data_IF_204352437878
#
_entry.id   IF_204352437878
#
_cell.length_a   1.000
_cell.length_b   1.000
_cell.length_c   1.000
_cell.angle_alpha   90.00
_cell.angle_beta   90.00
_cell.angle_gamma   90.00
#
_symmetry.space_group_name_H-M   'P 1'
#
loop_
_entity.id
_entity.type
_entity.pdbx_description
1 polymer ?
#
# COMPACT_ATOMS: atom_id res chain seq x y z
N UNK A 1 -2.50 -4.34 -11.42
CA UNK A 1 -3.84 -3.95 -10.89
C UNK A 1 -3.62 -2.23 -10.88
N UNK A 2 -5.02 -2.48 -10.34
CA UNK A 2 -5.37 -0.17 -11.02
C UNK A 2 -4.26 0.21 -9.66
N UNK A 3 -3.71 1.25 -9.74
CA UNK A 3 -3.12 1.82 -8.78
C UNK A 3 -4.19 2.96 -8.18
N UNK A 4 -4.22 2.67 -6.64
CA UNK A 4 -5.31 3.26 -5.50
C UNK A 4 -5.01 4.81 -5.44
N UNK A 5 -6.04 5.33 -5.52
CA UNK A 5 -5.95 6.95 -5.18
C UNK A 5 -5.75 6.81 -3.79
N UNK A 6 -4.78 8.20 -3.38
CA UNK A 6 -4.27 8.16 -2.30
C UNK A 6 -5.41 8.14 -0.77
N UNK A 7 -6.49 8.58 -1.35
CA UNK A 7 -7.47 8.10 -0.02
C UNK A 7 -7.96 6.65 -0.03
N UNK A 8 -7.38 5.96 -0.86
CA UNK A 8 -7.91 4.92 -1.01
C UNK A 8 -7.22 4.04 -0.57
N UNK A 9 -5.69 4.14 -0.95
CA UNK A 9 -4.50 3.90 -0.53
C UNK A 9 -4.34 3.67 1.20
N UNK A 10 -4.63 5.28 1.72
CA UNK A 10 -4.75 5.52 3.19
C UNK A 10 -5.38 3.99 4.15
N UNK A 11 -6.91 3.96 3.39
CA UNK A 11 -7.90 2.98 3.99
C UNK A 11 -7.13 1.11 4.27
N UNK A 12 -6.66 1.11 2.40
CA UNK A 12 -5.68 -0.08 2.78
C UNK A 12 -4.64 -0.39 3.57
N UNK A 13 -3.79 0.57 3.76
CA UNK A 13 -2.49 0.68 4.73
C UNK A 13 -3.01 0.76 6.44
N UNK A 14 -4.09 0.87 6.58
CA UNK A 14 -5.21 0.93 8.19
C UNK A 14 -5.16 -0.34 8.04
N UNK A 15 -6.12 -1.24 6.96
CA UNK A 15 -6.45 -2.78 6.96
C UNK A 15 -5.59 -3.93 7.06
N UNK A 16 -3.77 -3.20 6.13
CA UNK A 16 -2.77 -4.35 6.37
C UNK A 16 -1.97 -4.17 7.67
N UNK A 17 -2.11 -3.14 8.44
CA UNK A 17 -1.40 -2.96 9.57
C UNK A 17 -2.39 -3.92 10.83
N UNK A 18 -4.07 -3.40 10.72
CA UNK A 18 -4.38 -4.41 11.38
C UNK A 18 -4.55 -6.01 11.47
N UNK A 19 -4.78 -6.67 12.00
CA UNK A 19 -5.35 -8.61 11.80
C UNK A 19 -6.78 -8.31 11.24
N UNK A 20 -6.77 -8.94 10.08
CA UNK A 20 -8.22 -9.08 9.46
C UNK A 20 -8.83 -10.86 10.26
N UNK A 21 -10.36 -10.47 10.17
CA UNK A 21 -11.06 -9.78 9.32
C UNK A 21 -11.00 -8.10 10.26
N UNK A 22 -11.45 -7.14 9.97
CA UNK A 22 -11.27 -6.01 10.47
C UNK A 22 -12.32 -5.00 10.36
N UNK A 23 -13.25 -4.69 11.65
CA UNK A 23 -14.18 -3.86 11.41
C UNK A 23 -14.46 -2.15 10.99
N UNK A 24 -15.31 -1.64 10.81
CA UNK A 24 -14.80 -0.24 10.21
C UNK A 24 -14.38 0.26 11.19
N UNK A 25 -14.90 0.10 12.96
CA UNK A 25 -14.82 1.00 14.03
C UNK A 25 -12.62 1.17 14.36
N UNK A 26 -12.31 -0.36 14.02
CA UNK A 26 -11.01 -0.49 14.18
C UNK A 26 -10.08 0.13 13.07
N UNK A 27 -10.67 0.15 11.41
CA UNK A 27 -10.16 1.06 10.41
C UNK A 27 -10.04 2.61 11.03
N UNK A 28 -11.19 2.83 11.52
CA UNK A 28 -11.04 4.03 12.27
C UNK A 28 -10.53 4.75 13.20
N UNK A 29 -10.27 4.27 14.15
CA UNK A 29 -9.25 3.74 15.26
C UNK A 29 -7.91 4.08 14.66
N UNK A 30 -7.52 3.25 13.64
CA UNK A 30 -6.12 3.17 13.05
C UNK A 30 -6.01 4.48 12.43
N UNK A 31 -6.81 5.25 11.69
CA UNK A 31 -6.92 6.38 10.83
C UNK A 31 -6.31 7.32 11.71
N UNK A 32 -7.57 7.75 12.66
CA UNK A 32 -7.61 8.73 13.78
C UNK A 32 -6.07 9.16 14.32
N UNK A 33 -5.07 8.46 14.42
CA UNK A 33 -4.02 8.86 14.53
C UNK A 33 -2.92 9.73 13.68
N UNK A 34 -3.50 10.04 12.65
CA UNK A 34 -2.55 10.71 11.51
C UNK A 34 -3.77 11.36 10.48
N UNK A 35 -5.22 11.36 10.40
CA UNK A 35 -6.15 12.25 9.95
C UNK A 35 -7.46 12.07 10.62
N UNK A 36 -8.14 12.98 10.74
CA UNK A 36 -9.69 13.20 11.21
C UNK A 36 -10.76 13.01 9.96
N UNK A 37 -10.55 11.74 9.77
CA UNK A 37 -11.40 10.74 8.69
C UNK A 37 -13.02 10.89 9.67
N UNK A 38 -13.67 11.71 8.46
CA UNK A 38 -15.52 11.09 8.96
C UNK A 38 -16.03 9.76 8.78
N UNK A 39 -16.34 9.54 9.37
CA UNK A 39 -16.73 7.72 9.29
C UNK A 39 -17.39 7.50 7.85
N UNK A 40 -18.16 8.21 7.70
CA UNK A 40 -18.88 8.26 6.24
C UNK A 40 -18.29 8.46 5.08
N UNK A 41 -16.70 8.99 5.08
CA UNK A 41 -15.74 8.61 3.94
C UNK A 41 -15.29 7.82 4.12
N UNK A 42 -14.68 7.17 4.94
CA UNK A 42 -14.65 5.73 5.58
C UNK A 42 -15.17 4.63 4.68
N UNK A 43 -16.82 4.53 5.13
CA UNK A 43 -17.51 3.71 4.71
C UNK A 43 -17.72 3.95 3.12
N UNK A 44 -17.75 5.16 2.78
CA UNK A 44 -17.68 5.39 1.45
C UNK A 44 -16.62 4.97 0.40
N UNK A 45 -15.19 4.77 0.73
CA UNK A 45 -13.94 4.13 0.44
C UNK A 45 -13.90 2.96 0.37
N UNK A 46 -14.43 1.93 1.40
CA UNK A 46 -14.21 0.89 1.60
C UNK A 46 -15.28 0.05 1.02
N UNK A 47 -16.31 0.72 0.16
CA UNK A 47 -17.48 0.18 -0.68
C UNK A 47 -16.65 0.31 -2.02
N UNK A 48 -15.99 1.45 -2.63
CA UNK A 48 -14.96 1.15 -3.64
C UNK A 48 -14.24 0.30 -3.78
N UNK A 49 -13.10 0.14 -2.62
CA UNK A 49 -12.14 -1.27 -2.70
C UNK A 49 -12.77 -2.03 -2.87
N UNK A 50 -13.95 -2.61 -2.41
CA UNK A 50 -14.91 -3.42 -2.50
C UNK A 50 -15.47 -4.03 -4.36
N UNK A 51 -15.46 -3.32 -4.60
CA UNK A 51 -15.85 -2.94 -6.18
C UNK A 51 -15.01 -2.77 -6.77
N UNK A 52 -13.44 -2.75 -6.54
CA UNK A 52 -12.59 -3.14 -6.91
C UNK A 52 -11.35 -4.34 -6.46
N UNK A 53 -12.47 -5.19 -5.96
CA UNK A 53 -11.47 -6.44 -5.39
C UNK A 53 -10.59 -6.29 -4.62
N UNK A 54 -10.14 -5.05 -4.20
CA UNK A 54 -9.16 -4.82 -3.00
C UNK A 54 -9.76 -5.79 -1.15
N UNK A 55 -10.76 -5.66 -1.11
CA UNK A 55 -11.25 -5.86 0.19
C UNK A 55 -12.51 -7.16 -0.40
N UNK A 56 -13.13 -7.78 0.43
CA UNK A 56 -14.22 -8.65 0.92
C UNK A 56 -14.96 -8.06 1.91
N UNK A 57 -16.12 -8.46 2.44
CA UNK A 57 -16.72 -7.75 3.43
C UNK A 57 -17.43 -9.17 3.49
N UNK A 58 -17.84 -9.39 5.09
CA UNK A 58 -18.79 -10.08 5.81
C UNK A 58 -19.50 -9.14 6.84
N UNK A 59 -20.72 -9.77 7.22
CA UNK A 59 -21.51 -9.24 8.27
C UNK A 59 -21.68 -10.29 8.97
N UNK A 60 -20.83 -9.72 10.42
CA UNK A 60 -20.81 -10.64 11.70
C UNK A 60 -21.60 -9.94 12.96
N UNK A 61 -22.53 -10.29 12.83
CA UNK A 61 -23.53 -9.89 13.40
C UNK A 61 -24.83 -8.96 13.48
N UNK A 62 -23.72 -7.95 14.68
CA UNK A 62 -24.31 -6.71 13.48
C UNK A 62 -23.12 -5.58 13.15
N UNK A 63 -22.08 -5.65 12.63
CA UNK A 63 -21.22 -5.40 12.73
C UNK A 63 -20.75 -5.86 10.87
N UNK A 64 -20.07 -5.34 10.17
CA UNK A 64 -19.19 -5.15 9.11
C UNK A 64 -17.62 -5.44 9.61
N UNK A 65 -17.19 -6.80 8.74
CA UNK A 65 -15.68 -6.43 8.75
C UNK A 65 -15.13 -6.94 7.28
N UNK A 66 -14.08 -6.69 7.16
CA UNK A 66 -13.36 -6.92 5.93
C UNK A 66 -12.39 -7.38 6.16
N UNK A 67 -11.89 -7.90 4.48
CA UNK A 67 -10.84 -8.98 5.18
C UNK A 67 -9.93 -8.88 3.36
N UNK A 68 -8.73 -8.28 3.96
CA UNK A 68 -8.18 -7.75 2.12
C UNK A 68 -7.95 -9.24 0.98
N UNK A 69 -8.04 -9.02 -0.14
CA UNK A 69 -7.77 -10.22 -1.33
C UNK A 69 -6.43 -10.25 -2.01
N UNK A 70 -6.13 -8.50 -1.66
CA UNK A 70 -5.14 -8.24 -1.87
C UNK A 70 -4.06 -7.74 -0.74
N UNK A 71 -3.11 -8.54 -0.69
CA UNK A 71 -2.12 -8.28 0.55
C UNK A 71 -0.99 -6.59 0.07
N UNK A 72 -0.68 -6.30 0.86
CA UNK A 72 0.42 -5.07 1.25
C UNK A 72 1.50 -4.96 0.27
N UNK A 73 2.21 -6.54 -0.04
CA UNK A 73 3.17 -6.78 -0.55
C UNK A 73 2.83 -7.18 -2.22
N UNK A 74 1.85 -7.88 -2.37
CA UNK A 74 1.07 -7.98 -3.81
C UNK A 74 1.23 -6.61 -4.47
N UNK A 75 0.81 -5.56 -3.21
CA UNK A 75 -0.59 -4.45 -4.00
C UNK A 75 1.69 -3.58 -4.58
N UNK A 76 1.97 -3.06 -3.52
CA UNK A 76 3.65 -3.02 -3.70
C UNK A 76 4.32 -3.36 -4.99
N UNK A 77 4.40 -4.58 -5.05
CA UNK A 77 5.08 -5.28 -6.47
C UNK A 77 4.37 -5.07 -7.37
N UNK A 78 3.29 -5.32 -7.58
CA UNK A 78 2.84 -4.97 -8.63
C UNK A 78 2.28 -3.20 -8.69
N UNK A 79 2.24 -2.23 -8.28
CA UNK A 79 2.58 -0.97 -8.51
C UNK A 79 3.81 -0.55 -8.77
N UNK A 80 5.11 -1.10 -8.07
CA UNK A 80 6.83 -1.06 -8.35
C UNK A 80 6.78 -1.13 -10.06
N UNK A 81 6.62 -2.89 -10.27
CA UNK A 81 6.71 -3.00 -11.38
C UNK A 81 5.86 -2.40 -12.68
N UNK A 82 4.72 -1.62 -12.30
CA UNK A 82 4.37 -0.86 -13.04
C UNK A 82 4.91 0.78 -13.58
N UNK A 83 5.03 1.41 -12.08
CA UNK A 83 5.99 2.58 -12.09
C UNK A 83 7.91 2.24 -13.21
N UNK A 84 8.67 0.96 -12.62
CA UNK A 84 9.35 0.55 -13.29
C UNK A 84 9.38 0.69 -15.07
N UNK A 85 8.25 -0.09 -15.11
CA UNK A 85 7.97 -0.28 -17.14
C UNK A 85 7.85 1.31 -17.80
N UNK A 86 6.85 2.18 -16.96
CA UNK A 86 6.71 3.24 -17.51
C UNK A 86 7.27 4.49 -17.54
N UNK A 87 7.89 4.47 -16.36
CA UNK A 87 8.77 5.54 -16.06
C UNK A 87 10.37 5.30 -16.37
N UNK A 88 10.64 4.28 -16.43
CA UNK A 88 12.31 3.96 -16.21
C UNK A 88 12.59 2.89 -17.45
N UNK A 89 11.56 2.35 -17.82
CA UNK A 89 11.79 1.00 -18.84
C UNK A 89 12.14 -0.03 -18.24
N UNK A 90 11.83 -0.64 -17.44
CA UNK A 90 12.72 -1.59 -16.36
C UNK A 90 14.24 -1.50 -16.41
N UNK A 91 14.60 -0.01 -16.43
CA UNK A 91 15.84 0.17 -15.71
C UNK A 91 15.89 0.73 -14.31
N UNK A 92 16.68 0.02 -13.50
CA UNK A 92 16.98 -0.36 -12.44
C UNK A 92 18.10 0.74 -12.23
N UNK A 93 19.04 0.88 -13.37
CA UNK A 93 20.03 1.65 -13.13
C UNK A 93 19.83 3.16 -13.24
N UNK A 94 18.59 3.20 -14.75
CA UNK A 94 18.26 4.24 -14.63
C UNK A 94 17.32 5.21 -13.06
N UNK A 95 16.61 4.52 -12.16
CA UNK A 95 16.13 4.89 -11.02
C UNK A 95 17.11 5.30 -10.20
N UNK A 96 18.18 4.26 -9.97
CA UNK A 96 19.43 4.71 -8.96
C UNK A 96 19.89 5.82 -9.35
N UNK A 97 20.22 6.18 -10.36
CA UNK A 97 20.81 7.05 -10.59
C UNK A 97 19.77 8.90 -10.61
N UNK A 98 18.50 8.67 -10.69
CA UNK A 98 17.70 9.43 -10.32
C UNK A 98 17.58 9.82 -8.81
N UNK A 99 17.79 8.78 -8.23
CA UNK A 99 17.77 8.78 -6.70
C UNK A 99 18.79 9.42 -6.22
N UNK A 100 19.72 9.13 -6.55
CA UNK A 100 21.49 9.55 -6.12
C UNK A 100 21.14 11.05 -6.66
N UNK A 101 21.10 11.99 -7.67
CA UNK A 101 20.78 13.08 -7.74
C UNK A 101 20.45 13.19 -6.76
N UNK A 102 18.99 13.31 -6.69
CA UNK A 102 17.72 13.95 -5.27
C UNK A 102 18.69 13.93 -4.01
N UNK A 103 19.37 13.48 -3.98
CA UNK A 103 19.86 13.21 -2.62
C UNK A 103 19.34 12.16 -1.43
N UNK A 104 18.50 11.25 -2.03
CA UNK A 104 17.11 10.30 -1.34
C UNK A 104 18.07 9.74 -1.03
N UNK A 105 18.91 9.27 -1.07
CA UNK A 105 19.76 7.76 -0.91
C UNK A 105 20.97 7.96 0.36
N UNK A 106 20.69 7.35 1.57
CA UNK A 106 21.45 7.52 2.69
C UNK A 106 22.38 6.10 2.25
N UNK A 107 24.05 6.85 2.74
CA UNK A 107 25.26 5.41 2.54
C UNK A 107 24.59 3.98 3.37
N UNK A 108 23.62 3.91 3.95
CA UNK A 108 23.36 2.54 4.55
C UNK A 108 21.97 2.01 3.28
N UNK A 109 22.00 2.45 2.74
CA UNK A 109 20.73 2.34 1.20
C UNK A 109 21.91 1.61 0.48
N UNK A 110 23.01 2.09 0.13
CA UNK A 110 23.90 2.11 -0.47
C UNK A 110 25.01 0.59 -0.49
N UNK A 111 24.93 0.40 1.14
CA UNK A 111 25.51 -0.92 1.48
C UNK A 111 24.50 -1.64 1.38
N UNK A 112 22.81 -1.54 1.71
CA UNK A 112 22.18 -2.50 1.44
C UNK A 112 22.07 -2.80 0.28
N UNK A 113 22.03 -2.31 -0.70
CA UNK A 113 21.77 -2.62 -2.02
C UNK A 113 23.40 -3.13 -2.41
N UNK A 114 24.35 -2.76 -2.21
CA UNK A 114 25.75 -3.12 -2.71
C UNK A 114 25.48 -5.10 -2.24
N UNK A 115 25.14 -5.36 -1.04
CA UNK A 115 25.22 -6.71 -0.53
C UNK A 115 24.39 -7.28 -0.75
N UNK A 116 22.50 -6.52 -1.11
CA UNK A 116 21.85 -7.47 -2.20
C UNK A 116 22.55 -7.76 -3.67
N UNK A 117 22.84 -6.75 -4.23
CA UNK A 117 23.35 -7.36 -5.48
C UNK A 117 24.78 -8.18 -5.90
N UNK A 118 25.53 -8.57 -4.61
CA UNK A 118 26.69 -9.87 -4.17
C UNK A 118 26.43 -10.64 -3.64
N UNK A 119 25.02 -11.18 -3.62
CA UNK A 119 24.30 -12.05 -2.92
C UNK A 119 23.66 -12.78 -4.22
N UNK A 120 23.20 -11.93 -5.36
CA UNK A 120 23.05 -12.58 -7.03
C UNK A 120 23.85 -13.21 -7.50
N UNK A 121 25.09 -12.77 -6.78
CA UNK A 121 26.04 -12.94 -8.24
C UNK A 121 26.68 -14.75 -7.99
#
# INVERSE_FOLDING_TARGET
MKRLPDAEFEIMKAVWKSSPPVSTNEIIAVLDGDKHWKPQTVLTLLVRLIERDFLESEKVGRERVYTPIVTEEMYLQSETEQFMDKHYNNSLVGLVNTLYKGGDMSDKDIDELKDWLSKRS
#
